data_IF_779756666408
#
_entry.id   IF_779756666408
#
_cell.length_a   1.000
_cell.length_b   1.000
_cell.length_c   1.000
_cell.angle_alpha   90.00
_cell.angle_beta   90.00
_cell.angle_gamma   90.00
#
_symmetry.space_group_name_H-M   'P 1'
#
loop_
_entity.id
_entity.type
_entity.pdbx_description
1 polymer ?
#
# COMPACT_ATOMS: atom_id res chain seq x y z
N UNK A 1 4.12 -4.80 -15.32
CA UNK A 1 3.60 -5.95 -15.15
C UNK A 1 2.82 -6.72 -13.99
N UNK A 2 1.52 -7.02 -13.83
CA UNK A 2 1.05 -7.25 -12.94
C UNK A 2 1.42 -8.32 -12.35
N UNK A 3 0.98 -9.00 -10.98
CA UNK A 3 1.60 -10.10 -10.25
C UNK A 3 0.53 -11.22 -10.75
N UNK A 4 0.71 -12.43 -10.62
CA UNK A 4 0.26 -13.01 -10.69
C UNK A 4 -0.26 -14.44 -10.03
N UNK A 5 -0.48 -15.60 -9.27
CA UNK A 5 -0.10 -16.45 -8.79
C UNK A 5 1.03 -17.29 -9.40
N UNK A 6 0.96 -17.52 -11.01
CA UNK A 6 2.02 -18.43 -11.69
C UNK A 6 3.56 -17.66 -11.10
N UNK A 7 3.11 -16.10 -11.73
CA UNK A 7 4.17 -15.62 -11.14
C UNK A 7 5.39 -15.67 -9.70
N UNK A 8 4.13 -15.64 -8.93
CA UNK A 8 4.46 -15.75 -7.36
C UNK A 8 5.10 -17.34 -7.21
N UNK A 9 4.66 -18.01 -7.40
CA UNK A 9 5.24 -19.67 -7.41
C UNK A 9 6.75 -19.74 -8.53
N UNK A 10 6.73 -18.89 -9.48
CA UNK A 10 8.57 -18.55 -10.27
C UNK A 10 9.39 -18.12 -9.48
N UNK A 11 8.51 -17.15 -8.97
CA UNK A 11 9.59 -16.26 -8.21
C UNK A 11 9.80 -16.68 -6.50
N UNK A 12 8.94 -17.64 -6.16
CA UNK A 12 9.61 -18.86 -4.83
C UNK A 12 10.16 -19.76 -5.46
N UNK A 13 10.61 -19.82 -6.53
CA UNK A 13 11.70 -20.90 -6.94
C UNK A 13 12.78 -20.77 -6.53
N UNK A 14 13.49 -21.77 -6.30
CA UNK A 14 14.93 -21.29 -5.74
C UNK A 14 15.47 -20.39 -4.35
N UNK A 15 14.59 -20.07 -3.79
CA UNK A 15 14.26 -19.00 -2.52
C UNK A 15 13.85 -19.21 -1.72
N UNK A 16 13.60 -20.90 -1.39
CA UNK A 16 12.95 -21.65 -0.57
C UNK A 16 13.88 -22.85 -0.17
N UNK A 17 13.66 -23.64 0.81
CA UNK A 17 14.39 -24.67 1.35
C UNK A 17 12.98 -25.76 0.57
N UNK A 18 13.89 -27.22 0.15
CA UNK A 18 12.39 -27.91 -0.27
C UNK A 18 11.34 -28.43 1.24
N UNK A 19 12.23 -28.69 2.26
CA UNK A 19 10.47 -28.50 3.37
C UNK A 19 9.67 -27.21 3.13
N UNK A 20 10.29 -25.93 2.66
CA UNK A 20 9.57 -24.88 2.49
C UNK A 20 8.44 -24.85 1.69
N UNK A 21 9.18 -25.37 0.07
CA UNK A 21 7.93 -25.61 -0.65
C UNK A 21 7.18 -26.69 -0.30
N UNK A 22 7.47 -27.86 -0.33
CA UNK A 22 6.64 -28.72 0.39
C UNK A 22 5.36 -28.64 1.21
N UNK A 23 5.46 -27.41 2.24
CA UNK A 23 4.83 -27.09 3.14
C UNK A 23 4.04 -26.05 2.86
N UNK A 24 3.92 -25.23 2.03
CA UNK A 24 3.41 -24.73 1.28
C UNK A 24 2.38 -25.39 0.27
N UNK A 25 2.74 -26.22 -0.83
CA UNK A 25 2.07 -26.78 -1.56
C UNK A 25 1.10 -27.69 -0.83
N UNK A 26 1.55 -28.48 0.56
CA UNK A 26 0.49 -28.36 1.73
C UNK A 26 -0.40 -28.18 1.81
N UNK A 27 -0.05 -26.94 2.47
CA UNK A 27 -0.97 -26.00 3.38
C UNK A 27 -1.61 -24.95 2.03
N UNK A 28 -1.47 -24.74 1.02
CA UNK A 28 -2.38 -24.27 -0.08
C UNK A 28 -3.71 -25.65 -0.31
N UNK A 29 -3.12 -27.29 -0.56
CA UNK A 29 -4.15 -27.83 -0.71
C UNK A 29 -4.80 -28.54 0.73
N UNK A 30 -4.91 -27.87 1.57
CA UNK A 30 -5.24 -28.10 2.57
C UNK A 30 -6.01 -26.85 2.87
N UNK A 31 -6.40 -25.57 2.29
CA UNK A 31 -6.52 -24.31 2.47
C UNK A 31 -7.90 -24.67 1.31
N UNK A 32 -7.69 -25.35 0.34
CA UNK A 32 -8.60 -25.66 -0.66
C UNK A 32 -9.46 -26.58 -0.30
N UNK A 33 -9.03 -27.65 0.26
CA UNK A 33 -9.69 -28.83 0.67
C UNK A 33 -10.50 -27.90 2.12
N UNK A 34 -10.56 -27.42 3.32
CA UNK A 34 -11.12 -26.66 3.94
C UNK A 34 -10.15 -25.34 4.51
N UNK A 35 -11.44 -23.61 4.08
CA UNK A 35 -10.87 -22.78 4.16
C UNK A 35 -10.65 -22.16 6.01
N UNK A 36 -11.59 -23.05 7.01
CA UNK A 36 -11.26 -22.60 8.29
C UNK A 36 -9.37 -22.88 8.07
N UNK A 37 -8.27 -24.16 7.94
CA UNK A 37 -7.07 -23.99 7.89
C UNK A 37 -6.71 -23.36 7.55
N UNK A 38 -6.78 -22.04 6.90
CA UNK A 38 -5.68 -20.96 6.67
C UNK A 38 -5.12 -20.45 8.09
N UNK A 39 -6.50 -20.07 8.55
CA UNK A 39 -6.16 -19.44 9.95
C UNK A 39 -4.88 -19.86 10.66
N UNK A 40 -4.66 -21.15 10.60
CA UNK A 40 -3.77 -21.99 11.35
C UNK A 40 -2.62 -21.70 10.62
N UNK A 41 -2.53 -22.14 9.17
CA UNK A 41 -1.63 -22.21 8.23
C UNK A 41 -1.02 -20.64 7.54
N UNK A 42 -1.49 -19.26 7.76
CA UNK A 42 -1.41 -18.12 7.56
C UNK A 42 0.10 -18.22 8.77
N UNK A 43 -0.18 -18.06 9.91
CA UNK A 43 1.11 -17.24 10.48
C UNK A 43 2.43 -18.01 10.72
N UNK A 44 2.60 -18.79 10.16
CA UNK A 44 3.71 -19.92 10.37
C UNK A 44 4.49 -19.77 8.63
N UNK A 45 3.62 -19.10 8.07
CA UNK A 45 4.29 -18.97 6.69
C UNK A 45 5.72 -18.55 6.60
N UNK A 46 5.44 -17.33 7.15
CA UNK A 46 7.45 -16.46 7.37
C UNK A 46 8.25 -18.01 7.77
N UNK A 47 7.72 -18.40 9.11
CA UNK A 47 8.99 -19.56 9.87
C UNK A 47 8.79 -20.69 8.82
N UNK A 48 8.06 -21.14 7.99
CA UNK A 48 8.04 -22.22 7.00
C UNK A 48 8.68 -22.34 5.54
N UNK A 49 8.42 -21.09 4.99
CA UNK A 49 9.31 -20.53 3.79
C UNK A 49 10.16 -19.49 3.21
N UNK A 50 10.39 -19.24 4.90
CA UNK A 50 11.35 -17.83 4.61
C UNK A 50 10.56 -16.38 4.40
N UNK A 51 11.52 -15.52 4.93
CA UNK A 51 11.57 -13.78 4.99
C UNK A 51 12.31 -13.18 4.32
N UNK A 52 13.06 -13.83 3.90
CA UNK A 52 13.83 -13.12 2.60
C UNK A 52 13.34 -12.04 1.85
N UNK A 53 13.29 -10.64 1.25
CA UNK A 53 12.94 -9.87 -0.05
C UNK A 53 13.15 -11.25 -1.36
N UNK A 54 11.47 -11.36 -2.08
CA UNK A 54 12.27 -11.70 -3.78
C UNK A 54 13.05 -10.69 -4.52
N UNK A 55 13.49 -9.37 -4.29
CA UNK A 55 14.29 -8.66 -5.08
C UNK A 55 14.91 -7.54 -3.74
N UNK A 56 15.99 -8.06 -3.66
CA UNK A 56 16.89 -7.32 -2.38
C UNK A 56 17.34 -5.92 -2.98
N UNK A 57 17.40 -5.49 -4.28
CA UNK A 57 17.03 -4.06 -4.61
C UNK A 57 15.74 -3.20 -4.45
N UNK A 58 14.92 -4.04 -4.18
CA UNK A 58 13.38 -3.37 -3.59
C UNK A 58 12.98 -3.51 -2.05
N UNK A 59 13.34 -2.67 -1.43
CA UNK A 59 13.25 -2.37 0.31
C UNK A 59 11.77 -2.19 0.56
N UNK A 60 11.15 -2.01 -0.69
CA UNK A 60 9.21 -1.99 0.05
C UNK A 60 8.84 -3.32 -1.13
N UNK A 61 9.64 -3.98 -1.58
CA UNK A 61 9.01 -5.20 -2.24
C UNK A 61 8.44 -6.27 -1.98
N UNK A 62 8.34 -7.10 -2.52
CA UNK A 62 7.56 -8.44 -1.95
C UNK A 62 8.78 -9.36 -1.68
N UNK A 63 7.85 -9.96 -0.01
CA UNK A 63 9.21 -11.07 0.47
C UNK A 63 8.49 -12.71 0.26
N UNK A 64 9.27 -13.64 0.80
CA UNK A 64 9.35 -15.12 0.28
C UNK A 64 7.67 -15.26 0.91
N UNK A 65 7.64 -14.31 2.80
CA UNK A 65 5.97 -14.91 3.50
C UNK A 65 5.31 -13.89 3.06
N UNK A 66 5.00 -12.76 2.10
CA UNK A 66 4.58 -11.67 1.66
C UNK A 66 3.75 -13.21 0.21
N UNK A 67 4.50 -13.80 -0.60
CA UNK A 67 4.52 -14.25 -1.39
C UNK A 67 3.48 -15.79 -0.93
N UNK A 68 3.96 -16.43 -0.34
CA UNK A 68 3.40 -17.42 0.51
C UNK A 68 2.23 -17.27 1.30
N UNK A 69 2.17 -16.59 1.71
CA UNK A 69 0.80 -16.26 2.38
C UNK A 69 0.04 -15.78 0.89
N UNK A 70 0.23 -14.84 0.02
CA UNK A 70 -0.82 -14.47 -0.94
C UNK A 70 -1.38 -16.13 -1.87
N UNK A 71 -0.71 -16.89 -2.20
CA UNK A 71 -0.83 -18.24 -2.24
C UNK A 71 -1.88 -18.73 -1.79
N UNK A 72 -1.82 -18.85 -0.52
CA UNK A 72 -2.53 -19.78 0.78
C UNK A 72 -4.03 -18.70 0.51
N UNK A 73 -4.14 -17.28 0.35
CA UNK A 73 -5.29 -16.72 -0.01
C UNK A 73 -5.80 -16.88 -1.15
N UNK A 74 -4.96 -17.10 -2.55
CA UNK A 74 -5.92 -17.43 -3.59
C UNK A 74 -5.83 -18.67 -3.83
N UNK A 75 -5.94 -19.48 -2.66
CA UNK A 75 -6.04 -21.06 -2.74
C UNK A 75 -7.47 -21.44 -1.80
N UNK A 76 -8.37 -19.99 -1.12
CA UNK A 76 -9.75 -20.57 -0.85
C UNK A 76 -10.47 -20.57 -1.34
N UNK A 77 -11.56 -21.35 -1.57
CA UNK A 77 -13.08 -21.58 -2.46
C UNK A 77 -13.49 -20.88 -1.96
N UNK A 78 -13.65 -19.82 -1.57
CA UNK A 78 -14.42 -18.62 -0.92
C UNK A 78 -14.85 -17.18 -2.26
N UNK A 79 -15.86 -16.58 -1.89
CA UNK A 79 -16.00 -15.83 -3.01
C UNK A 79 -17.02 -14.82 -2.12
N UNK A 80 -17.08 -13.28 -2.50
CA UNK A 80 -17.73 -12.66 -2.14
C UNK A 80 -17.67 -12.40 -0.78
N UNK A 81 -18.77 -11.95 -0.26
CA UNK A 81 -18.75 -11.85 1.42
C UNK A 81 -18.08 -12.86 2.24
N UNK A 82 -18.29 -13.86 1.61
CA UNK A 82 -16.86 -14.53 2.65
C UNK A 82 -15.80 -14.88 2.63
N UNK A 83 -15.52 -15.04 1.81
CA UNK A 83 -13.78 -13.89 0.71
C UNK A 83 -13.50 -12.71 2.00
N UNK A 84 -14.29 -11.54 1.90
CA UNK A 84 -14.04 -10.59 2.79
C UNK A 84 -13.62 -10.42 3.87
N UNK A 85 -14.33 -11.25 4.71
CA UNK A 85 -14.91 -11.31 5.70
C UNK A 85 -13.39 -12.70 6.34
N UNK A 86 -13.26 -13.60 5.81
CA UNK A 86 -11.88 -14.71 6.08
C UNK A 86 -10.82 -13.31 5.94
N UNK A 87 -10.40 -12.83 4.82
CA UNK A 87 -9.07 -12.03 4.21
C UNK A 87 -9.13 -10.61 5.41
N UNK A 88 -10.25 -10.35 5.60
CA UNK A 88 -10.68 -9.25 7.02
C UNK A 88 -10.26 -9.40 8.44
N UNK A 89 -10.79 -10.80 8.69
CA UNK A 89 -10.53 -11.41 9.93
C UNK A 89 -8.89 -11.71 10.03
N UNK A 90 -8.15 -12.17 8.60
CA UNK A 90 -6.59 -12.25 8.70
C UNK A 90 -5.69 -10.73 9.01
N UNK A 91 -6.52 -9.99 8.77
CA UNK A 91 -6.24 -8.70 8.47
C UNK A 91 -6.02 -8.09 10.08
N UNK A 92 -7.50 -8.13 10.40
CA UNK A 92 -7.39 -7.39 11.63
C UNK A 92 -6.44 -7.79 12.92
N UNK A 93 -7.04 -9.51 12.95
CA UNK A 93 -5.57 -10.41 14.00
C UNK A 93 -4.22 -10.15 13.41
N UNK A 94 -4.11 -10.21 12.40
CA UNK A 94 -2.40 -9.84 12.08
C UNK A 94 -1.91 -9.36 12.62
N UNK A 95 -0.03 -9.70 12.72
CA UNK A 95 0.51 -9.21 12.87
C UNK A 95 1.06 -7.90 11.45
N UNK A 96 2.08 -7.46 11.45
CA UNK A 96 2.28 -6.30 10.79
C UNK A 96 3.18 -7.25 9.01
N UNK A 97 3.61 -8.04 9.20
CA UNK A 97 3.54 -8.82 7.87
C UNK A 97 2.89 -9.62 7.13
N UNK A 98 1.31 -10.46 8.02
CA UNK A 98 0.44 -10.77 8.16
C UNK A 98 -0.47 -9.63 6.98
N UNK A 99 -0.69 -8.71 7.64
CA UNK A 99 -1.50 -7.58 7.20
C UNK A 99 -0.62 -7.27 5.89
N UNK A 100 -0.02 -7.18 5.71
CA UNK A 100 1.39 -6.64 4.42
C UNK A 100 0.67 -7.78 3.64
N UNK A 101 0.89 -9.08 3.98
CA UNK A 101 0.66 -10.51 3.00
C UNK A 101 -1.24 -10.09 2.10
N UNK A 102 -1.39 -9.60 3.17
CA UNK A 102 -3.02 -9.50 2.22
C UNK A 102 -3.40 -8.50 1.86
N UNK A 103 -2.77 -7.27 2.12
CA UNK A 103 -2.64 -6.22 0.76
C UNK A 103 -2.54 -6.51 -0.03
N UNK A 104 -1.06 -7.10 -0.53
CA UNK A 104 -0.55 -7.17 -1.45
C UNK A 104 -1.36 -8.49 -2.20
N UNK A 105 -2.12 -9.45 -1.43
CA UNK A 105 -2.74 -10.81 -2.37
C UNK A 105 -4.14 -9.78 -3.02
N UNK A 106 -4.32 -8.65 -2.37
CA UNK A 106 -5.99 -8.40 -2.99
C UNK A 106 -5.75 -8.31 -4.62
N UNK A 107 -5.16 -7.88 -5.59
CA UNK A 107 -4.81 -7.73 -7.04
C UNK A 107 -5.24 -9.00 -7.48
N UNK A 108 -4.77 -10.02 -6.66
CA UNK A 108 -4.98 -11.41 -7.03
C UNK A 108 -6.24 -12.13 -6.64
N UNK A 109 -7.27 -11.58 -5.79
CA UNK A 109 -8.53 -12.27 -5.29
C UNK A 109 -9.73 -11.16 -5.93
N UNK A 110 -10.93 -12.20 -6.02
CA UNK A 110 -12.05 -12.05 -6.50
C UNK A 110 -13.24 -10.98 -5.57
N UNK A 111 -12.43 -9.69 -5.49
CA UNK A 111 -12.71 -9.22 -3.82
C UNK A 111 -13.18 -7.95 -4.62
N UNK A 112 -13.69 -7.70 -5.99
CA UNK A 112 -14.09 -6.09 -6.17
C UNK A 112 -13.76 -5.03 -5.26
N UNK A 113 -14.91 -4.31 -5.36
CA UNK A 113 -14.02 -2.60 -4.06
C UNK A 113 -13.97 -3.21 -2.72
N UNK A 114 -14.68 -4.80 -2.28
CA UNK A 114 -15.10 -5.19 -0.92
C UNK A 114 -13.65 -4.72 -0.20
N UNK A 115 -12.70 -4.84 -0.47
CA UNK A 115 -11.63 -4.86 0.23
C UNK A 115 -10.85 -3.61 0.75
N UNK A 116 -11.61 -2.17 -0.12
CA UNK A 116 -11.06 -0.80 0.06
C UNK A 116 -10.89 -0.36 1.57
N UNK A 117 -11.99 -1.19 2.51
CA UNK A 117 -11.67 -0.83 4.12
C UNK A 117 -10.51 -1.38 4.76
N UNK A 118 -9.58 -2.01 4.18
CA UNK A 118 -8.88 -3.08 4.76
C UNK A 118 -7.53 -1.72 3.99
N UNK A 119 -7.48 -1.00 2.40
CA UNK A 119 -6.33 -0.32 2.31
C UNK A 119 -6.23 1.09 3.00
N UNK A 120 -7.79 1.53 3.26
CA UNK A 120 -7.82 3.10 3.75
C UNK A 120 -7.28 2.55 5.67
N UNK A 121 -7.43 1.98 6.11
CA UNK A 121 -6.97 1.70 7.33
C UNK A 121 -5.21 1.39 7.06
N UNK A 122 -5.03 0.52 6.62
CA UNK A 122 -3.02 0.79 6.34
C UNK A 122 -3.13 1.84 5.38
N UNK A 123 -3.37 2.71 5.03
CA UNK A 123 -2.79 4.14 4.69
C UNK A 123 -3.54 5.65 5.82
N UNK A 124 -3.63 4.50 7.39
CA UNK A 124 -3.58 5.68 8.33
C UNK A 124 -2.38 5.12 9.29
N UNK A 125 -2.00 4.52 8.99
CA UNK A 125 -0.68 3.93 9.67
C UNK A 125 0.88 4.73 9.39
N UNK A 126 1.52 5.06 10.18
CA UNK A 126 2.99 5.51 9.25
C UNK A 126 4.00 4.07 8.94
N UNK A 127 3.43 3.30 9.73
CA UNK A 127 4.32 1.81 8.65
C UNK A 127 4.77 1.63 7.48
N UNK A 128 5.68 2.30 6.97
CA UNK A 128 5.75 2.46 5.36
C UNK A 128 5.89 0.92 4.44
N UNK A 129 5.81 -0.21 5.59
CA UNK A 129 5.99 -1.35 4.50
C UNK A 129 4.03 -2.00 4.62
N UNK A 130 3.31 -1.02 5.13
CA UNK A 130 1.93 -1.67 5.07
C UNK A 130 1.20 -0.21 4.10
N UNK A 131 1.87 0.90 3.90
CA UNK A 131 1.95 2.14 2.85
C UNK A 131 1.74 1.39 1.81
N UNK A 132 3.35 1.19 1.30
CA UNK A 132 3.89 0.73 0.15
C UNK A 132 2.95 -0.49 -0.41
N UNK A 133 2.40 -1.83 0.59
CA UNK A 133 2.09 -2.82 0.15
C UNK A 133 -0.14 -2.30 -0.38
N UNK A 134 -0.35 -1.24 0.47
CA UNK A 134 -1.47 -0.63 0.18
C UNK A 134 -1.80 0.14 -0.85
N UNK A 135 -1.17 0.87 -0.91
CA UNK A 135 -0.66 1.65 -2.51
C UNK A 135 -0.59 0.86 -3.66
N UNK A 136 -0.77 -0.44 -3.84
CA UNK A 136 -0.37 -1.08 -4.47
C UNK A 136 -1.42 -1.08 -5.92
N UNK A 137 -1.27 -2.17 -6.98
CA UNK A 137 -2.27 -2.50 -8.11
C UNK A 137 -4.08 -2.49 -7.61
N UNK A 138 -4.55 -2.86 -6.38
CA UNK A 138 -5.29 -2.87 -6.39
C UNK A 138 -6.27 -1.55 -5.26
N UNK A 139 -5.39 -1.04 -5.02
CA UNK A 139 -5.70 0.95 -4.61
C UNK A 139 -5.52 1.66 -5.89
N UNK A 140 -4.18 1.42 -6.94
CA UNK A 140 -4.47 1.84 -8.13
C UNK A 140 -6.06 1.98 -9.28
N UNK A 141 -6.59 0.47 -8.49
CA UNK A 141 -7.72 0.66 -9.48
C UNK A 141 -8.96 1.03 -9.14
N UNK A 142 -9.29 0.79 -7.28
CA UNK A 142 -10.48 1.11 -6.66
C UNK A 142 -10.30 2.45 -5.87
N UNK A 143 -9.23 3.37 -5.81
CA UNK A 143 -9.50 4.88 -5.19
C UNK A 143 -9.76 5.61 -5.75
N UNK A 144 -10.48 6.13 -5.73
CA UNK A 144 -11.25 7.42 -6.20
C UNK A 144 -9.62 8.60 -6.00
N UNK A 145 -9.79 9.42 -6.96
CA UNK A 145 -9.10 10.60 -7.26
C UNK A 145 -8.50 11.14 -5.63
N UNK A 146 -9.35 11.50 -5.18
CA UNK A 146 -9.05 12.39 -3.75
C UNK A 146 -8.40 11.58 -2.80
N UNK A 147 -8.71 10.18 -2.48
CA UNK A 147 -7.97 9.38 -1.58
C UNK A 147 -6.81 8.87 -2.26
N UNK A 148 -6.36 8.74 -3.28
CA UNK A 148 -5.55 8.48 -3.86
C UNK A 148 -4.43 9.70 -4.45
N UNK A 149 -4.61 10.84 -4.66
CA UNK A 149 -3.78 12.31 -4.26
C UNK A 149 -3.21 11.66 -2.48
N UNK A 150 -3.85 11.44 -2.19
CA UNK A 150 -3.61 11.98 -0.32
C UNK A 150 -3.10 10.58 -0.02
N UNK A 151 -2.68 9.42 -0.38
CA UNK A 151 -2.32 8.54 -0.69
C UNK A 151 -0.53 8.59 -0.64
N UNK A 152 -0.60 9.46 -2.21
CA UNK A 152 0.74 9.69 -2.52
C UNK A 152 0.85 10.49 -1.94
N UNK A 153 0.72 11.76 -1.40
CA UNK A 153 1.34 12.63 -0.56
C UNK A 153 1.96 11.86 0.83
N UNK A 154 1.01 11.20 1.79
CA UNK A 154 1.68 10.09 2.43
C UNK A 154 3.08 9.20 1.69
N UNK A 155 3.08 9.05 0.92
CA UNK A 155 4.28 8.10 0.42
C UNK A 155 5.54 9.63 0.68
N UNK A 156 5.44 10.52 0.43
CA UNK A 156 6.38 11.68 0.71
C UNK A 156 6.63 11.63 1.46
N UNK A 157 5.82 12.15 2.54
CA UNK A 157 5.73 12.43 4.23
C UNK A 157 6.57 11.71 4.80
N UNK A 158 6.17 10.25 4.01
CA UNK A 158 6.96 8.97 5.22
C UNK A 158 8.39 8.46 4.07
N UNK A 159 8.54 9.13 3.26
CA UNK A 159 9.45 8.84 2.37
C UNK A 159 10.14 7.43 1.69
N UNK A 160 8.77 7.18 1.19
CA UNK A 160 8.40 5.93 -0.10
C UNK A 160 8.50 6.73 -1.15
N UNK A 161 9.68 6.15 -2.01
CA UNK A 161 9.65 6.79 -3.18
C UNK A 161 8.69 6.76 -4.20
N UNK A 162 8.23 7.63 -4.88
CA UNK A 162 7.24 7.41 -6.12
C UNK A 162 7.36 6.48 -6.71
N UNK A 163 8.06 6.25 -7.20
CA UNK A 163 8.70 5.37 -8.41
C UNK A 163 8.04 4.14 -7.90
N UNK A 164 7.80 3.87 -6.87
CA UNK A 164 7.44 2.34 -6.18
C UNK A 164 6.10 2.25 -6.33
N UNK A 165 5.31 3.49 -6.38
CA UNK A 165 3.70 3.48 -6.84
C UNK A 165 3.17 3.63 -8.05
N UNK A 166 2.43 2.12 -8.06
CA UNK A 166 1.89 1.39 -9.06
C UNK A 166 1.06 2.32 -10.14
N UNK A 167 0.93 2.74 -11.33
CA UNK A 167 0.38 3.52 -12.62
C UNK A 167 -0.04 5.12 -11.88
N UNK A 168 1.09 5.86 -10.93
CA UNK A 168 1.01 6.96 -10.88
C UNK A 168 1.13 7.94 -11.98
N UNK A 169 2.24 7.95 -13.69
CA UNK A 169 2.25 8.73 -14.00
C UNK A 169 0.70 8.88 -15.14
N UNK A 170 -0.43 7.49 -14.77
CA UNK A 170 -1.77 7.96 -15.37
C UNK A 170 -2.55 8.75 -14.69
N UNK A 171 -2.03 8.76 -13.37
CA UNK A 171 -3.23 9.24 -12.06
C UNK A 171 -2.98 10.53 -11.97
N UNK A 172 -1.60 11.21 -12.17
CA UNK A 172 -0.79 12.78 -12.31
C UNK A 172 -2.49 13.61 -12.75
N UNK A 173 -2.45 14.67 -11.73
CA UNK A 173 -3.46 15.04 -12.14
C UNK A 173 -3.04 17.15 -11.77
N UNK A 174 -3.58 18.24 -12.03
CA UNK A 174 -3.19 19.29 -11.76
C UNK A 174 -3.31 19.60 -10.10
N UNK A 175 -4.33 19.14 -9.82
CA UNK A 175 -4.40 19.35 -8.39
C UNK A 175 -3.39 18.11 -6.91
N UNK A 176 -3.41 17.22 -7.74
CA UNK A 176 -2.03 16.67 -6.96
C UNK A 176 -0.39 17.32 -6.92
N UNK A 177 0.15 17.82 -8.10
CA UNK A 177 0.98 18.95 -8.46
C UNK A 177 0.66 20.24 -7.43
N UNK A 178 -0.63 20.92 -7.53
CA UNK A 178 -0.42 21.52 -6.47
C UNK A 178 -0.07 21.68 -5.16
N UNK A 179 -0.70 20.17 -5.05
CA UNK A 179 -0.35 19.83 -3.20
C UNK A 179 0.96 19.23 -3.03
N UNK A 180 1.77 19.04 -3.59
CA UNK A 180 2.98 18.46 -3.67
C UNK A 180 3.68 20.01 -3.69
N UNK A 181 3.39 20.79 -4.79
CA UNK A 181 4.09 22.16 -4.63
C UNK A 181 4.13 23.12 -3.15
N UNK A 182 2.84 23.04 -2.35
CA UNK A 182 2.78 23.49 -1.05
C UNK A 182 3.68 22.79 -0.29
N UNK A 183 3.71 21.64 -0.11
CA UNK A 183 4.59 20.82 0.70
C UNK A 183 6.22 20.89 0.31
N UNK A 184 6.56 21.27 -0.82
CA UNK A 184 8.23 21.39 -1.31
C UNK A 184 8.38 22.97 -0.32
N UNK A 185 7.25 23.86 -0.91
CA UNK A 185 6.79 25.23 0.10
C UNK A 185 7.25 25.21 1.66
N UNK A 186 6.40 24.79 2.13
CA UNK A 186 6.30 24.42 3.34
C UNK A 186 7.43 23.73 3.87
N UNK A 187 8.33 22.70 3.33
CA UNK A 187 9.66 22.24 3.43
C UNK A 187 10.86 23.52 3.15
N UNK A 188 10.50 24.39 2.33
CA UNK A 188 11.75 25.27 1.78
C UNK A 188 11.76 26.11 3.19
N UNK A 189 10.35 26.82 3.76
CA UNK A 189 10.35 27.99 4.72
C UNK A 189 10.84 27.46 6.15
N UNK A 190 10.87 26.02 6.20
CA UNK A 190 11.38 24.98 7.06
C UNK A 190 12.81 24.85 7.49
N UNK A 191 13.56 25.13 5.88
CA UNK A 191 15.02 25.28 5.71
C UNK A 191 15.49 23.67 5.64
N UNK A 192 14.26 22.44 5.19
CA UNK A 192 14.12 20.97 5.02
C UNK A 192 14.21 21.45 3.20
N UNK A 193 15.14 20.07 3.22
CA UNK A 193 15.56 19.38 1.42
C UNK A 193 13.99 18.54 1.35
N UNK A 194 13.04 18.97 0.20
CA UNK A 194 12.85 18.92 -0.60
C UNK A 194 12.56 17.25 -1.31
N UNK A 195 12.07 16.19 -1.62
CA UNK A 195 12.31 14.84 -2.16
C UNK A 195 12.43 15.58 -3.48
N UNK A 196 12.79 14.73 -4.24
CA UNK A 196 13.75 14.50 -5.73
C UNK A 196 12.03 14.03 -6.44
N UNK A 197 11.52 13.08 -6.19
CA UNK A 197 10.35 12.58 -6.41
C UNK A 197 9.32 13.92 -7.50
N UNK A 198 9.26 14.98 -6.39
CA UNK A 198 8.87 16.09 -6.63
C UNK A 198 8.47 16.84 -7.72
N UNK A 199 10.03 17.72 -8.32
CA UNK A 199 10.36 18.07 -9.40
C UNK A 199 9.64 17.90 -10.74
N UNK A 200 9.62 16.31 -11.09
CA UNK A 200 9.44 15.85 -12.41
C UNK A 200 7.88 16.14 -12.19
N UNK A 201 6.60 16.05 -11.49
CA UNK A 201 5.26 15.96 -11.58
C UNK A 201 4.65 17.45 -11.45
N UNK A 202 5.95 18.20 -10.96
CA UNK A 202 5.74 19.77 -10.81
C UNK A 202 5.95 20.13 -12.37
N UNK A 203 7.03 19.69 -13.03
CA UNK A 203 7.66 19.97 -14.43
C UNK A 203 6.57 19.89 -15.35
N UNK A 204 5.77 18.83 -14.85
CA UNK A 204 4.65 18.28 -16.37
C UNK A 204 3.12 19.33 -15.67
N UNK A 205 2.64 19.86 -14.76
CA UNK A 205 1.94 20.87 -14.28
C UNK A 205 2.53 22.28 -13.86
N UNK A 206 3.01 22.95 -14.91
CA UNK A 206 3.44 24.06 -14.55
C UNK A 206 2.73 25.04 -13.73
N UNK A 207 1.40 25.29 -14.49
CA UNK A 207 0.22 26.27 -13.98
C UNK A 207 -0.11 25.88 -12.57
N UNK A 208 -0.08 24.37 -11.88
CA UNK A 208 -0.72 24.16 -10.87
C UNK A 208 0.96 24.50 -9.94
N UNK A 209 1.80 24.52 -10.19
CA UNK A 209 3.18 24.97 -9.75
C UNK A 209 2.93 26.48 -9.48
N UNK A 210 2.11 27.19 -10.05
CA UNK A 210 2.32 28.77 -9.66
C UNK A 210 1.03 29.25 -9.47
N UNK A 211 -0.42 28.79 -9.52
CA UNK A 211 -1.49 28.97 -8.67
C UNK A 211 -1.50 29.13 -7.52
N UNK A 212 -1.69 30.53 -7.10
CA UNK A 212 -2.02 30.68 -5.41
C UNK A 212 -3.16 31.13 -5.40
N UNK A 213 -4.24 30.14 -5.12
CA UNK A 213 -5.23 30.61 -4.18
C UNK A 213 -4.84 31.40 -2.73
N UNK A 214 -5.21 32.80 -2.13
CA UNK A 214 -5.02 33.37 -1.39
C UNK A 214 -5.26 32.41 0.17
N UNK A 215 -4.47 32.49 0.92
CA UNK A 215 -4.35 32.30 2.43
C UNK A 215 -5.15 33.42 2.52
N UNK A 216 -6.31 33.14 2.92
CA UNK A 216 -7.48 34.18 3.57
C UNK A 216 -6.90 33.25 5.68
N UNK A 217 -5.82 34.10 5.55
CA UNK A 217 -5.85 34.32 7.08
C UNK A 217 -6.62 35.41 7.65
N UNK A 218 -7.68 34.84 8.98
CA UNK A 218 -8.49 35.95 8.75
C UNK A 218 -8.11 36.99 10.02
N UNK A 219 -7.69 38.14 10.34
CA UNK A 219 -7.12 39.14 10.41
C UNK A 219 -8.17 39.36 11.72
N UNK A 220 -8.02 38.68 12.16
CA UNK A 220 -8.55 38.92 14.06
C UNK A 220 -8.36 40.93 14.01
N UNK A 221 -9.44 41.59 13.77
CA UNK A 221 -8.93 43.24 13.97
C UNK A 221 -8.78 43.30 15.54
N UNK A 222 -7.80 43.18 15.92
CA UNK A 222 -7.65 43.90 17.82
C UNK A 222 -8.51 44.93 18.10
N UNK A 223 -10.00 45.16 18.60
CA UNK A 223 -10.77 46.35 19.33
C UNK A 223 -9.48 46.95 20.07
N UNK A 224 -9.85 48.19 20.92
CA UNK A 224 -9.01 48.49 21.95
C UNK A 224 -10.07 48.82 22.75
N UNK A 225 -9.98 48.45 23.98
CA UNK A 225 -10.01 48.29 25.23
C UNK A 225 -10.37 49.89 25.89
N UNK A 226 -11.67 50.73 26.09
CA UNK A 226 -12.04 51.81 26.13
C UNK A 226 -11.44 51.14 28.19
N UNK A 227 -11.02 52.24 28.77
CA UNK A 227 -10.70 52.15 29.82
C UNK A 227 -12.05 53.18 30.20
N UNK A 228 -12.51 52.70 31.29
CA UNK A 228 -13.68 53.78 32.68
C UNK A 228 -13.22 52.76 33.73
#
# INVERSE_FOLDING_TARGET
>A
MSMTPDRLRAALAGRMTAQGSAWLAGACASTAADPDTVRSLFPPAGRRCGRGPLDPADPHGWTVDDAARALLLTALPLTGGRLLDEIGGLYRTGDAAERRAVLRALPLLPVGDGALPLVRDALRTNDTRLISAALGDYATAHLDAEAYRQAVLKCVFTGIPLAAVPGLPAREDAELARMMGAFARERAAAGRGTPDDIAPILARFPEAAGDQGPATVPTSATEPRREA
#
